data_IF_315017747131
#
_entry.id   IF_315017747131
#
_cell.length_a   1.000
_cell.length_b   1.000
_cell.length_c   1.000
_cell.angle_alpha   90.00
_cell.angle_beta   90.00
_cell.angle_gamma   90.00
#
_symmetry.space_group_name_H-M   'P 1'
#
loop_
_entity.id
_entity.type
_entity.pdbx_description
1 polymer ?
#
# COMPACT_ATOMS: atom_id res chain seq x y z
N UNK A 1 -17.26 13.28 -48.19
CA UNK A 1 -17.27 12.64 -48.06
C UNK A 1 -17.04 12.11 -46.68
N UNK A 2 -17.77 11.61 -45.41
CA UNK A 2 -17.97 11.86 -44.06
C UNK A 2 -17.06 10.41 -43.76
N UNK A 3 -16.05 10.75 -42.78
CA UNK A 3 -15.07 10.23 -42.73
C UNK A 3 -15.72 8.76 -41.46
N UNK A 4 -15.88 7.52 -41.83
CA UNK A 4 -17.35 6.73 -41.35
C UNK A 4 -16.20 5.89 -40.27
N UNK A 5 -14.64 6.10 -40.01
CA UNK A 5 -14.04 5.07 -39.42
C UNK A 5 -13.45 6.13 -37.96
N UNK A 6 -14.99 6.64 -37.09
CA UNK A 6 -14.39 7.26 -35.89
C UNK A 6 -14.80 6.09 -35.13
N UNK A 7 -13.36 5.21 -34.86
CA UNK A 7 -13.00 4.42 -33.25
C UNK A 7 -12.83 4.99 -32.38
N UNK A 8 -14.25 5.41 -31.83
CA UNK A 8 -14.44 5.69 -30.86
C UNK A 8 -14.93 4.19 -30.31
N UNK A 9 -13.84 3.45 -29.89
CA UNK A 9 -14.43 2.17 -29.12
C UNK A 9 -13.92 2.63 -27.63
N UNK A 10 -14.59 2.92 -26.94
CA UNK A 10 -15.02 3.31 -25.61
C UNK A 10 -15.56 2.54 -24.43
N UNK A 11 -15.98 1.51 -24.91
CA UNK A 11 -16.51 0.83 -24.06
C UNK A 11 -15.82 0.18 -23.32
N UNK A 12 -16.01 0.51 -22.00
CA UNK A 12 -15.11 0.40 -20.44
C UNK A 12 -15.75 -0.56 -19.54
N UNK A 13 -16.17 -1.31 -20.23
CA UNK A 13 -16.99 -2.40 -19.62
C UNK A 13 -18.15 -2.01 -19.46
N UNK A 14 -19.33 -3.04 -18.57
CA UNK A 14 -20.23 -2.57 -17.26
C UNK A 14 -19.50 -2.25 -16.04
N UNK A 15 -19.79 -1.13 -15.63
CA UNK A 15 -19.18 -0.44 -14.09
C UNK A 15 -20.11 -1.87 -12.98
N UNK A 16 -19.33 -2.25 -12.66
CA UNK A 16 -19.46 -3.43 -11.37
C UNK A 16 -20.87 -2.10 -10.42
N UNK A 17 -21.66 -2.94 -9.67
CA UNK A 17 -22.01 -2.25 -8.55
C UNK A 17 -21.52 -1.28 -7.66
N UNK A 18 -21.62 0.01 -7.49
CA UNK A 18 -20.91 0.45 -6.19
C UNK A 18 -20.62 0.24 -5.39
N UNK A 19 -21.28 -1.14 -4.28
CA UNK A 19 -20.89 -1.65 -3.26
C UNK A 19 -19.64 -2.35 -3.75
N UNK A 20 -19.74 -2.97 -4.22
CA UNK A 20 -18.38 -4.36 -5.21
C UNK A 20 -17.68 -3.65 -5.34
N UNK A 21 -17.71 -2.57 -6.02
CA UNK A 21 -16.35 -1.81 -6.77
C UNK A 21 -15.86 -0.87 -5.53
N UNK A 22 -16.52 -0.51 -4.45
CA UNK A 22 -16.20 -0.14 -3.56
C UNK A 22 -15.30 -0.75 -2.49
N UNK A 23 -15.34 -2.13 -2.04
CA UNK A 23 -15.28 -2.97 -1.18
C UNK A 23 -14.17 -3.54 -2.09
N UNK A 24 -13.94 -3.99 -2.89
CA UNK A 24 -12.58 -4.34 -3.99
C UNK A 24 -11.49 -2.73 -4.03
N UNK A 25 -11.93 -2.06 -4.08
CA UNK A 25 -10.77 -0.88 -4.17
C UNK A 25 -10.24 -0.25 -3.09
N UNK A 26 -10.51 -1.06 -1.96
CA UNK A 26 -10.43 -1.04 -0.73
C UNK A 26 -9.74 -2.21 -0.08
N UNK A 27 -9.98 -3.31 -0.44
CA UNK A 27 -9.17 -4.42 -0.27
C UNK A 27 -7.95 -4.55 -1.39
N UNK A 28 -7.95 -4.03 -2.91
CA UNK A 28 -6.62 -4.02 -3.48
C UNK A 28 -5.69 -2.16 -2.60
N UNK A 29 -6.41 -1.71 -1.97
CA UNK A 29 -5.28 -0.69 -0.95
C UNK A 29 -4.46 -1.29 -0.07
N UNK A 30 -5.33 -2.57 0.90
CA UNK A 30 -5.18 -3.29 1.83
C UNK A 30 -3.64 -4.22 1.53
N UNK A 31 -3.54 -4.44 0.51
CA UNK A 31 -3.09 -5.49 -0.67
C UNK A 31 -1.57 -4.84 -1.02
N UNK A 32 -2.12 -3.25 -1.01
CA UNK A 32 -1.17 -2.30 -1.42
C UNK A 32 -0.52 -2.52 -3.02
N UNK A 33 -1.57 -2.72 -3.52
CA UNK A 33 -1.83 -3.30 -5.06
C UNK A 33 -1.07 -1.64 -5.65
N UNK A 34 -0.33 -1.70 -6.76
CA UNK A 34 0.03 -0.39 -7.45
C UNK A 34 -0.72 -0.01 -8.46
N UNK A 35 -1.30 1.41 -8.94
CA UNK A 35 -2.00 1.68 -9.93
C UNK A 35 -2.05 0.51 -11.03
N UNK A 36 -1.33 0.48 -11.50
CA UNK A 36 -1.32 -0.69 -12.63
C UNK A 36 -1.97 -2.20 -12.34
N UNK A 37 -1.53 -2.78 -11.37
CA UNK A 37 -2.16 -3.84 -11.00
C UNK A 37 -3.72 -3.89 -10.44
N UNK A 38 -4.01 -2.44 -9.93
CA UNK A 38 -5.60 -2.35 -9.67
C UNK A 38 -6.28 -2.36 -10.65
N UNK A 39 -5.76 -1.52 -12.19
CA UNK A 39 -6.08 -1.40 -13.17
C UNK A 39 -6.45 -2.88 -13.96
N UNK A 40 -5.51 -3.25 -14.00
CA UNK A 40 -5.36 -4.69 -14.66
C UNK A 40 -6.47 -6.36 -13.73
N UNK A 41 -6.81 -5.72 -12.46
CA UNK A 41 -7.47 -6.91 -11.31
C UNK A 41 -8.69 -5.97 -12.03
N UNK A 42 -9.16 -5.26 -11.86
CA UNK A 42 -10.39 -4.25 -12.04
C UNK A 42 -10.69 -5.54 -13.43
N UNK A 43 -10.08 -5.02 -14.37
CA UNK A 43 -10.75 -5.65 -15.84
C UNK A 43 -10.70 -7.04 -15.82
N UNK A 44 -9.75 -7.54 -15.07
CA UNK A 44 -9.95 -9.56 -14.70
C UNK A 44 -10.68 -10.16 -14.04
N UNK A 45 -11.04 -9.40 -12.94
CA UNK A 45 -12.10 -10.00 -11.66
C UNK A 45 -13.85 -9.80 -12.21
N UNK A 46 -13.71 -8.26 -13.49
CA UNK A 46 -15.05 -7.28 -13.16
C UNK A 46 -15.04 -7.12 -14.48
N UNK A 47 -14.47 -6.95 -15.24
CA UNK A 47 -14.55 -6.91 -16.99
C UNK A 47 -14.37 -5.18 -16.97
N UNK A 48 -13.94 -4.32 -16.21
CA UNK A 48 -14.11 -3.06 -15.92
C UNK A 48 -12.84 -2.37 -16.20
N UNK A 49 -12.88 -1.62 -17.76
CA UNK A 49 -11.27 -1.13 -18.41
C UNK A 49 -11.30 0.35 -18.25
N UNK A 50 -10.68 0.71 -17.26
CA UNK A 50 -10.60 1.89 -16.66
C UNK A 50 -8.87 2.52 -16.88
N UNK A 51 -9.12 3.73 -16.79
CA UNK A 51 -7.65 4.23 -16.84
C UNK A 51 -7.67 4.73 -15.80
N UNK A 52 -6.25 5.25 -15.29
CA UNK A 52 -5.69 5.52 -14.15
C UNK A 52 -6.00 6.95 -13.29
N UNK A 53 -6.51 7.85 -14.13
CA UNK A 53 -7.12 8.71 -14.09
C UNK A 53 -8.81 8.71 -13.56
N UNK A 54 -9.43 7.31 -13.65
CA UNK A 54 -10.85 7.62 -13.41
C UNK A 54 -10.57 6.62 -12.05
N UNK A 55 -9.85 5.48 -12.20
CA UNK A 55 -9.40 5.01 -10.73
C UNK A 55 -8.82 6.11 -9.46
N UNK A 56 -7.86 6.74 -10.11
CA UNK A 56 -8.07 8.42 -8.65
C UNK A 56 -9.50 8.73 -8.49
N UNK A 57 -10.05 9.44 -9.11
CA UNK A 57 -11.39 9.72 -9.17
C UNK A 57 -12.19 8.98 -8.45
N UNK A 58 -12.64 7.35 -8.41
CA UNK A 58 -12.84 6.67 -8.06
C UNK A 58 -12.18 6.73 -6.49
N UNK A 59 -10.80 6.38 -6.53
CA UNK A 59 -10.71 6.11 -5.04
C UNK A 59 -11.25 7.36 -4.25
N UNK A 60 -10.86 8.85 -4.58
CA UNK A 60 -11.39 9.83 -4.02
C UNK A 60 -12.72 10.11 -3.92
N UNK A 61 -13.86 9.52 -4.77
CA UNK A 61 -15.41 9.55 -4.25
C UNK A 61 -15.36 8.41 -2.79
N UNK A 62 -14.84 7.42 -3.22
CA UNK A 62 -15.02 6.17 -1.98
C UNK A 62 -14.02 6.37 -1.11
N UNK A 63 -13.13 7.34 -0.56
CA UNK A 63 -12.41 7.99 0.22
C UNK A 63 -11.36 6.57 0.50
N UNK A 64 -10.78 5.51 -0.31
CA UNK A 64 -10.09 4.32 -0.01
C UNK A 64 -8.43 5.00 -0.02
N UNK A 65 -7.97 4.45 1.44
CA UNK A 65 -6.84 4.58 2.01
C UNK A 65 -6.29 5.03 1.45
N UNK A 66 -4.84 5.93 1.67
CA UNK A 66 -3.70 5.80 0.92
C UNK A 66 -2.44 6.19 2.22
N UNK A 67 -1.22 5.80 1.63
CA UNK A 67 0.26 5.78 2.37
C UNK A 67 0.65 6.98 2.23
N UNK A 68 -0.06 8.17 1.61
CA UNK A 68 0.44 9.31 0.91
C UNK A 68 -0.05 10.25 1.98
N UNK A 69 -1.85 9.67 2.75
CA UNK A 69 -2.11 10.34 4.21
C UNK A 69 -2.47 9.61 5.21
N UNK A 70 -1.37 9.60 5.96
CA UNK A 70 -1.07 8.30 7.28
C UNK A 70 -1.88 9.09 8.37
N UNK A 71 -1.97 8.04 9.13
CA UNK A 71 -2.69 8.26 10.34
C UNK A 71 -2.36 9.60 11.72
N UNK A 72 -2.24 10.71 12.03
CA UNK A 72 -1.74 11.24 13.11
C UNK A 72 -0.77 10.40 13.54
N UNK A 73 0.90 11.00 14.01
CA UNK A 73 1.82 10.27 14.41
C UNK A 73 1.54 9.76 15.82
N UNK A 74 0.39 10.39 16.66
CA UNK A 74 0.44 9.39 18.36
C UNK A 74 -0.38 8.13 17.59
N UNK A 75 -1.13 8.41 16.75
CA UNK A 75 -2.07 7.21 16.57
C UNK A 75 -1.23 5.88 15.74
N UNK A 76 -0.09 6.45 15.19
CA UNK A 76 1.09 6.02 13.76
C UNK A 76 1.70 4.90 14.61
N UNK A 77 2.47 5.36 16.25
CA UNK A 77 3.21 5.07 17.03
C UNK A 77 2.17 3.86 17.59
N UNK A 78 0.99 4.20 18.36
CA UNK A 78 0.54 2.98 19.12
C UNK A 78 -0.04 2.04 18.25
N UNK A 79 -0.32 1.95 16.99
CA UNK A 79 -0.07 0.82 16.05
C UNK A 79 1.03 -0.07 15.31
N UNK A 80 2.26 1.06 15.80
CA UNK A 80 3.25 0.46 15.03
C UNK A 80 3.57 -0.55 16.76
N UNK A 81 3.80 0.12 17.75
CA UNK A 81 4.26 -0.47 19.34
C UNK A 81 3.26 -1.93 19.48
N UNK A 82 1.72 -1.78 19.54
CA UNK A 82 1.49 -2.87 19.07
C UNK A 82 2.06 -4.34 18.52
N UNK A 83 2.24 -3.88 17.20
CA UNK A 83 2.32 -4.28 16.07
C UNK A 83 3.92 -5.22 16.63
N UNK A 84 4.83 -4.42 17.66
CA UNK A 84 6.18 -4.98 17.62
C UNK A 84 6.23 -5.88 18.89
N UNK A 85 5.31 -5.42 20.00
CA UNK A 85 5.19 -6.10 20.89
C UNK A 85 4.31 -7.38 20.76
N UNK A 86 3.40 -7.71 19.91
CA UNK A 86 2.58 -9.04 19.32
C UNK A 86 4.10 -9.91 18.42
N UNK A 87 5.29 -9.50 18.19
CA UNK A 87 6.03 -10.30 17.55
C UNK A 87 7.39 -10.30 17.88
N UNK A 88 7.25 -9.67 19.16
CA UNK A 88 8.44 -9.72 20.19
C UNK A 88 10.14 -8.47 19.71
N UNK A 89 9.28 -7.49 18.66
CA UNK A 89 10.97 -7.13 17.90
C UNK A 89 11.54 -7.87 17.28
N UNK A 90 11.12 -8.80 16.45
CA UNK A 90 11.85 -9.54 15.60
C UNK A 90 11.28 -9.21 14.13
N UNK A 91 10.31 -8.80 13.92
CA UNK A 91 9.45 -7.91 12.54
C UNK A 91 10.19 -6.96 12.18
N UNK A 92 10.79 -6.79 10.92
CA UNK A 92 11.40 -6.00 9.90
C UNK A 92 10.21 -5.14 9.69
N UNK A 93 10.87 -3.27 9.00
CA UNK A 93 9.29 -2.49 8.86
C UNK A 93 9.21 -2.78 7.72
N UNK A 94 9.19 -3.59 6.92
CA UNK A 94 8.58 -4.23 5.64
C UNK A 94 7.17 -4.85 5.96
N UNK A 95 7.61 -6.13 7.05
CA UNK A 95 6.27 -7.10 7.82
C UNK A 95 5.58 -6.49 8.41
N UNK A 96 6.02 -5.13 9.42
CA UNK A 96 4.66 -4.22 10.05
C UNK A 96 4.20 -3.71 9.37
N UNK A 97 4.91 -3.17 8.67
CA UNK A 97 4.00 -2.47 6.87
C UNK A 97 2.41 -2.90 6.51
N UNK A 98 3.19 -4.56 6.47
CA UNK A 98 1.99 -5.43 6.09
C UNK A 98 1.02 -5.54 6.80
N UNK A 99 1.13 -5.76 7.75
CA UNK A 99 0.73 -6.14 8.76
C UNK A 99 -0.29 -5.44 9.57
N UNK A 100 0.16 -4.40 9.50
CA UNK A 100 -0.69 -2.61 9.58
C UNK A 100 -1.62 -2.63 8.22
N UNK A 101 -1.39 -3.13 7.26
CA UNK A 101 -2.20 -2.60 6.09
C UNK A 101 -3.54 -3.62 6.29
N UNK A 102 -2.97 -4.98 6.59
CA UNK A 102 -4.25 -6.24 7.13
C UNK A 102 -5.19 -5.30 8.03
N UNK A 103 -4.82 -4.78 9.05
CA UNK A 103 -5.26 -3.90 10.18
C UNK A 103 -5.79 -2.70 9.48
N UNK A 104 -6.03 -2.56 8.14
CA UNK A 104 -7.04 -1.46 7.61
C UNK A 104 -5.93 -0.14 8.21
N UNK A 105 -4.91 -0.41 8.26
CA UNK A 105 -4.04 1.43 8.79
C UNK A 105 -2.72 1.26 7.71
N UNK A 106 -2.82 2.26 6.63
CA UNK A 106 -1.67 2.40 5.63
C UNK A 106 -0.99 3.98 6.45
N UNK A 107 0.71 3.17 6.74
CA UNK A 107 1.72 3.99 7.20
C UNK A 107 2.83 3.44 6.62
N UNK A 108 3.30 4.74 5.84
CA UNK A 108 4.85 4.53 5.07
C UNK A 108 5.49 3.93 5.68
N UNK A 109 6.42 3.37 4.88
CA UNK A 109 7.40 2.28 5.37
C UNK A 109 8.91 3.08 6.09
N UNK A 110 8.98 4.41 5.67
CA UNK A 110 9.93 5.08 6.61
C UNK A 110 9.58 5.31 7.44
N UNK A 111 8.38 5.81 7.94
CA UNK A 111 7.36 6.37 9.34
C UNK A 111 7.50 5.33 10.01
N UNK A 112 7.36 4.24 9.53
CA UNK A 112 7.16 3.12 10.34
C UNK A 112 8.72 2.61 11.30
N UNK A 113 9.58 2.32 10.15
CA UNK A 113 11.01 2.30 10.60
C UNK A 113 11.28 3.47 11.44
N UNK A 114 11.27 4.28 11.59
CA UNK A 114 11.46 6.00 12.40
C UNK A 114 10.87 5.84 13.86
N UNK A 115 9.66 5.31 13.49
CA UNK A 115 8.77 4.77 15.21
C UNK A 115 10.09 3.44 15.23
N UNK A 116 9.97 2.87 14.68
CA UNK A 116 10.75 1.37 15.27
C UNK A 116 12.25 1.84 15.96
N UNK A 117 12.79 2.33 15.29
CA UNK A 117 14.12 3.03 16.08
C UNK A 117 14.26 3.93 16.79
N UNK A 118 13.05 4.66 17.03
CA UNK A 118 12.05 5.19 18.03
C UNK A 118 12.11 4.74 19.52
N UNK A 119 11.24 3.63 19.01
CA UNK A 119 11.00 2.75 20.00
C UNK A 119 12.17 1.68 20.72
N UNK A 120 12.52 1.05 19.26
CA UNK A 120 13.65 0.16 20.16
C UNK A 120 15.02 0.21 19.40
N UNK A 121 15.83 1.20 19.69
CA UNK A 121 16.88 1.75 18.89
C UNK A 121 18.37 0.18 18.28
N UNK A 122 18.07 -0.36 19.18
CA UNK A 122 19.10 -2.30 19.10
C UNK A 122 18.05 -3.11 18.41
N UNK A 123 16.91 -3.08 17.88
CA UNK A 123 16.15 -3.60 17.65
C UNK A 123 16.76 -4.52 16.08
N UNK A 124 16.84 -3.17 15.53
CA UNK A 124 18.05 -3.27 14.06
C UNK A 124 18.83 -4.64 13.92
N UNK A 125 19.52 -4.16 15.08
CA UNK A 125 21.02 -5.48 15.46
C UNK A 125 20.56 -6.78 15.92
N UNK A 126 19.49 -6.85 16.58
CA UNK A 126 18.88 -7.86 17.61
C UNK A 126 18.59 -8.91 16.30
N UNK A 127 17.66 -8.08 15.32
CA UNK A 127 17.44 -9.17 13.99
C UNK A 127 18.45 -9.75 12.94
N UNK A 128 19.69 -8.89 13.41
CA UNK A 128 20.92 -9.36 12.25
C UNK A 128 21.59 -10.34 13.25
N UNK A 129 21.89 -11.55 13.21
CA UNK A 129 22.42 -11.93 13.99
C UNK A 129 24.69 -11.98 13.45
N UNK A 130 24.53 -11.75 12.33
CA UNK A 130 25.78 -11.15 11.45
C UNK A 130 25.84 -10.07 10.91
N UNK A 131 26.84 -9.33 11.37
CA UNK A 131 27.06 -8.24 11.20
C UNK A 131 27.05 -7.87 9.62
N UNK A 132 26.16 -6.98 8.98
CA UNK A 132 26.23 -6.78 8.02
C UNK A 132 27.04 -6.16 7.11
N UNK A 133 27.07 -6.59 5.96
CA UNK A 133 28.26 -5.91 5.45
C UNK A 133 28.41 -4.58 4.98
N UNK A 134 29.26 -3.51 5.36
CA UNK A 134 29.19 -2.47 4.96
C UNK A 134 30.12 -2.29 3.99
N UNK A 135 29.90 -1.64 2.88
CA UNK A 135 30.37 -0.97 1.95
C UNK A 135 31.64 0.16 2.68
N UNK A 136 32.39 0.21 1.14
CA UNK A 136 33.81 1.11 1.93
C UNK A 136 33.19 2.70 2.10
N UNK A 137 32.13 2.48 1.82
CA UNK A 137 31.73 4.21 2.60
C UNK A 137 30.85 3.98 3.80
N UNK A 138 30.37 2.86 4.42
CA UNK A 138 29.69 2.44 5.79
C UNK A 138 28.16 2.10 5.28
N UNK A 139 27.52 2.32 4.20
CA UNK A 139 26.35 1.77 4.02
C UNK A 139 26.42 0.53 3.83
N UNK A 140 25.06 0.02 4.61
CA UNK A 140 24.58 -1.52 4.30
C UNK A 140 24.70 -1.91 3.45
N UNK A 141 25.18 -3.23 2.63
CA UNK A 141 24.73 -3.41 1.36
C UNK A 141 23.48 -4.53 1.60
N UNK A 142 22.23 -4.13 0.40
CA UNK A 142 20.80 -5.03 0.50
C UNK A 142 21.13 -6.21 0.62
#
# INVERSE_FOLDING_TARGET
MVNIRGKNGCHNGEAPPESILHAALHEYAFEKLTIKERIDRLADEYGYYIKSTKLKALNKKFGIPSTRKPPPLPVAISHVAENMDKYNGMTGPDTITRMLAADGVLIPRDTVREIMHSLDPDGADRRAPYPVRKNKLGHVLA
#
